data_IF_300002329119
#
_entry.id   IF_300002329119
#
_cell.length_a   1.000
_cell.length_b   1.000
_cell.length_c   1.000
_cell.angle_alpha   90.00
_cell.angle_beta   90.00
_cell.angle_gamma   90.00
#
_symmetry.space_group_name_H-M   'P 1'
#
loop_
_entity.id
_entity.type
_entity.pdbx_description
1 polymer ?
#
# COMPACT_ATOMS: atom_id res chain seq x y z
N UNK A 1 23.12 2.66 1.86
CA UNK A 1 21.60 2.64 1.75
C UNK A 1 20.65 2.25 2.09
N UNK A 2 20.14 3.02 3.07
CA UNK A 2 18.88 2.37 3.37
C UNK A 2 17.81 2.08 2.62
N UNK A 3 17.39 0.85 2.11
CA UNK A 3 16.20 0.20 1.44
C UNK A 3 15.29 0.23 2.03
N UNK A 4 14.64 0.91 2.84
CA UNK A 4 13.15 1.33 3.68
C UNK A 4 12.60 1.51 2.03
N UNK A 5 12.80 2.62 1.73
CA UNK A 5 11.53 3.70 0.78
C UNK A 5 11.40 2.40 -0.49
N UNK A 6 12.68 1.48 -0.71
CA UNK A 6 12.00 0.87 -2.34
C UNK A 6 11.54 -0.46 -1.59
N UNK A 7 11.80 -0.74 -0.50
CA UNK A 7 10.52 -1.59 0.29
C UNK A 7 9.45 -1.49 0.75
N UNK A 8 9.05 -0.01 0.66
CA UNK A 8 8.04 0.60 1.05
C UNK A 8 7.21 0.46 -0.53
N UNK A 9 7.87 0.89 -1.19
CA UNK A 9 6.80 1.46 -2.78
C UNK A 9 6.64 -0.18 -3.05
N UNK A 10 7.44 -1.24 -3.16
CA UNK A 10 6.94 -2.82 -3.02
C UNK A 10 5.68 -2.72 -2.83
N UNK A 11 5.73 -3.22 -1.50
CA UNK A 11 4.61 -2.97 -0.48
C UNK A 11 3.16 -2.49 -0.85
N UNK A 12 3.59 -0.86 -1.08
CA UNK A 12 2.32 -0.09 -1.25
C UNK A 12 1.87 -0.46 -2.73
N UNK A 13 2.41 -0.85 -3.58
CA UNK A 13 1.74 -1.25 -5.13
C UNK A 13 1.30 -2.84 -4.71
N UNK A 14 1.80 -3.99 -4.36
CA UNK A 14 1.41 -4.91 -3.24
C UNK A 14 -0.06 -4.91 -2.68
N UNK A 15 -0.22 -3.59 -1.76
CA UNK A 15 -1.34 -3.64 -1.42
C UNK A 15 -2.62 -3.02 -1.63
N UNK A 16 -1.97 -2.12 -2.83
CA UNK A 16 -3.20 -1.71 -3.90
C UNK A 16 -3.99 -2.40 -4.90
N UNK A 17 -2.46 -3.45 -5.20
CA UNK A 17 -3.34 -4.71 -6.28
C UNK A 17 -4.37 -5.49 -5.14
N UNK A 18 -3.88 -5.71 -3.95
CA UNK A 18 -4.18 -6.40 -3.46
C UNK A 18 -6.01 -5.96 -2.82
N UNK A 19 -6.10 -4.87 -3.09
CA UNK A 19 -7.12 -3.99 -3.18
C UNK A 19 -7.78 -3.80 -4.22
N UNK A 20 -7.39 -3.82 -5.25
CA UNK A 20 -8.24 -4.22 -6.39
C UNK A 20 -8.73 -5.76 -6.84
N UNK A 21 -8.10 -6.58 -5.99
CA UNK A 21 -8.30 -7.87 -6.35
C UNK A 21 -9.79 -8.02 -5.50
N UNK A 22 -9.18 -7.59 -4.18
CA UNK A 22 -10.54 -7.56 -2.93
C UNK A 22 -11.98 -6.82 -4.20
N UNK A 23 -11.62 -5.93 -4.15
CA UNK A 23 -12.98 -5.05 -4.51
C UNK A 23 -13.37 -5.84 -6.17
N UNK A 24 -12.70 -5.70 -6.89
CA UNK A 24 -13.18 -6.58 -8.57
C UNK A 24 -13.17 -7.70 -8.35
N UNK A 25 -12.63 -8.84 -7.96
CA UNK A 25 -12.95 -10.13 -8.15
C UNK A 25 -13.32 -10.76 -6.94
N UNK A 26 -12.89 -10.78 -5.36
CA UNK A 26 -13.22 -11.40 -4.60
C UNK A 26 -14.86 -11.00 -4.10
N UNK A 27 -15.01 -9.80 -4.40
CA UNK A 27 -16.65 -8.99 -3.97
C UNK A 27 -17.59 -9.62 -5.08
N UNK A 28 -17.74 -9.63 -6.41
CA UNK A 28 -17.57 -10.54 -7.26
C UNK A 28 -18.25 -11.97 -7.00
N UNK A 29 -16.79 -12.67 -6.67
CA UNK A 29 -17.52 -14.18 -6.55
C UNK A 29 -17.86 -14.26 -4.70
N UNK A 30 -17.85 -13.43 -4.40
CA UNK A 30 -19.26 -13.72 -3.41
C UNK A 30 -20.16 -13.56 -3.39
N UNK A 31 -20.55 -12.32 -4.11
CA UNK A 31 -22.36 -12.27 -4.61
C UNK A 31 -22.86 -13.08 -5.71
N UNK A 32 -21.56 -13.03 -7.00
CA UNK A 32 -22.27 -14.26 -8.22
C UNK A 32 -22.03 -15.45 -7.99
N UNK A 33 -21.00 -16.11 -7.57
CA UNK A 33 -20.71 -17.34 -7.11
C UNK A 33 -20.98 -17.99 -5.82
N UNK A 34 -21.40 -17.17 -4.85
CA UNK A 34 -21.67 -17.48 -3.47
C UNK A 34 -20.61 -18.00 -3.05
N UNK A 35 -19.47 -17.45 -3.35
CA UNK A 35 -17.46 -17.97 -2.90
C UNK A 35 -17.35 -17.15 -1.54
N UNK A 36 -17.62 -16.85 -0.59
CA UNK A 36 -17.41 -16.15 0.33
C UNK A 36 -15.76 -16.28 0.73
N UNK A 37 -15.46 -17.11 1.00
CA UNK A 37 -14.32 -17.96 1.18
C UNK A 37 -12.96 -17.07 0.63
N UNK A 38 -13.30 -16.48 -1.17
CA UNK A 38 -12.37 -15.77 -1.66
C UNK A 38 -12.15 -14.80 -1.04
N UNK A 39 -13.26 -13.85 -0.59
CA UNK A 39 -13.51 -12.62 0.36
C UNK A 39 -12.61 -12.76 1.87
N UNK A 40 -12.69 -13.93 2.55
CA UNK A 40 -11.79 -14.68 3.60
C UNK A 40 -10.49 -14.71 3.49
N UNK A 41 -9.92 -15.24 2.39
CA UNK A 41 -8.68 -15.77 1.56
C UNK A 41 -7.75 -14.09 1.23
N UNK A 42 -8.68 -13.65 0.37
CA UNK A 42 -7.89 -12.49 -0.24
C UNK A 42 -7.92 -11.06 0.92
N UNK A 43 -8.71 -10.76 1.50
CA UNK A 43 -9.14 -9.83 2.90
C UNK A 43 -8.10 -10.52 3.83
N UNK A 44 -7.83 -11.48 4.20
CA UNK A 44 -6.60 -11.85 5.39
C UNK A 44 -5.42 -11.38 4.77
N UNK A 45 -5.12 -11.59 3.37
CA UNK A 45 -4.12 -11.42 2.64
C UNK A 45 -3.81 -9.81 2.23
N UNK A 46 -4.93 -9.41 1.83
CA UNK A 46 -4.80 -7.53 1.89
C UNK A 46 -4.70 -7.41 3.20
N UNK A 47 -5.35 -7.52 4.56
CA UNK A 47 -4.97 -6.84 5.81
C UNK A 47 -3.49 -7.24 6.26
N UNK A 48 -2.86 -8.26 5.95
CA UNK A 48 -1.40 -8.22 6.16
C UNK A 48 -0.55 -7.13 5.38
N UNK A 49 -0.55 -7.34 4.32
CA UNK A 49 -0.18 -5.86 3.26
C UNK A 49 -0.23 -4.42 3.78
N UNK A 50 -1.81 -4.16 4.52
CA UNK A 50 -1.96 -3.00 4.86
C UNK A 50 -1.26 -3.10 5.97
N UNK A 51 -1.26 -3.64 7.39
CA UNK A 51 -0.28 -3.64 8.06
C UNK A 51 1.08 -3.43 8.00
N UNK A 52 1.72 -4.15 7.19
CA UNK A 52 3.20 -3.75 6.38
C UNK A 52 3.30 -2.76 5.91
N UNK A 53 2.49 -2.15 5.19
CA UNK A 53 2.54 -1.17 4.97
C UNK A 53 1.98 0.56 6.15
N UNK A 54 1.96 0.22 6.84
CA UNK A 54 1.95 1.22 8.13
C UNK A 54 3.17 1.12 8.54
N UNK A 55 3.95 -0.19 8.86
CA UNK A 55 4.77 -0.57 9.29
C UNK A 55 5.98 0.58 8.71
N UNK A 56 6.42 0.21 7.30
CA UNK A 56 7.31 0.52 6.73
C UNK A 56 6.92 1.99 6.40
N UNK A 57 5.79 2.27 6.30
CA UNK A 57 5.77 3.95 5.78
C UNK A 57 6.29 4.82 7.27
N UNK A 58 6.25 3.95 8.50
CA UNK A 58 6.35 5.04 9.49
C UNK A 58 7.86 4.80 9.44
N UNK A 59 8.75 3.55 9.15
CA UNK A 59 10.20 3.91 9.48
C UNK A 59 10.58 4.95 7.95
N UNK A 60 9.83 4.61 6.69
CA UNK A 60 10.39 5.95 5.96
C UNK A 60 9.98 7.19 6.67
N UNK A 61 9.23 7.50 7.12
CA UNK A 61 9.00 8.40 7.98
C UNK A 61 10.28 9.06 8.90
N UNK A 62 10.53 8.06 9.64
CA UNK A 62 11.46 8.22 10.94
C UNK A 62 12.91 8.56 10.00
N UNK A 63 13.02 7.43 8.92
CA UNK A 63 14.58 7.12 8.24
C UNK A 63 14.82 8.81 7.36
N UNK A 64 13.46 9.34 7.08
CA UNK A 64 13.88 10.20 5.60
C UNK A 64 13.47 11.49 6.29
N UNK A 65 12.90 11.59 7.65
CA UNK A 65 12.33 12.81 8.30
C UNK A 65 11.34 12.99 7.92
N UNK A 66 10.32 12.49 7.28
CA UNK A 66 9.02 13.19 7.06
C UNK A 66 7.85 13.52 8.42
N UNK A 67 7.26 14.46 7.69
CA UNK A 67 6.16 14.94 9.02
C UNK A 67 5.27 13.95 8.83
N UNK A 68 4.00 14.32 10.10
CA UNK A 68 2.91 13.51 10.31
C UNK A 68 2.47 13.60 8.56
N UNK A 69 2.32 14.73 8.70
CA UNK A 69 0.92 15.10 7.15
C UNK A 69 1.49 14.08 6.24
N UNK A 70 2.64 13.63 6.01
CA UNK A 70 2.63 12.52 5.02
C UNK A 70 2.40 10.94 5.09
N UNK A 71 2.52 10.82 6.36
CA UNK A 71 2.09 9.24 6.92
C UNK A 71 0.55 9.35 6.34
N UNK A 72 -0.33 10.32 7.10
CA UNK A 72 -1.74 10.65 6.63
C UNK A 72 -2.37 10.73 5.29
N UNK A 73 -1.37 11.34 4.42
CA UNK A 73 -1.38 11.01 3.09
C UNK A 73 -1.55 9.69 2.61
N UNK A 74 -0.21 9.09 2.75
CA UNK A 74 -0.23 7.63 2.80
C UNK A 74 -1.09 6.95 2.90
N UNK A 75 -1.96 6.80 4.42
CA UNK A 75 -2.81 6.29 4.86
C UNK A 75 -4.20 6.56 3.76
N UNK A 76 -4.53 7.63 3.85
CA UNK A 76 -5.45 8.22 2.61
C UNK A 76 -5.40 7.26 1.25
N UNK A 77 -4.28 7.58 0.62
CA UNK A 77 -4.07 6.75 -0.50
C UNK A 77 -4.25 5.03 -0.19
N UNK A 78 -3.76 4.39 0.76
CA UNK A 78 -4.16 3.31 0.69
C UNK A 78 -5.78 2.98 1.11
N UNK A 79 -6.36 3.77 1.48
CA UNK A 79 -7.89 3.33 1.75
C UNK A 79 -8.46 3.70 0.27
N UNK A 80 -8.00 4.53 -0.70
CA UNK A 80 -8.57 4.90 -2.33
C UNK A 80 -8.35 3.72 -3.50
N UNK A 81 -8.82 2.90 -3.95
CA UNK A 81 -8.56 1.67 -4.68
C UNK A 81 -7.49 2.07 -5.92
N UNK A 82 -7.24 3.37 -5.83
CA UNK A 82 -5.69 3.85 -6.93
C UNK A 82 -5.65 5.00 -6.26
N UNK A 83 -5.50 4.88 -4.75
CA UNK A 83 -4.51 6.44 -4.18
C UNK A 83 -2.89 5.79 -4.32
N UNK A 84 -2.61 4.81 -3.84
CA UNK A 84 -1.69 3.95 -3.96
C UNK A 84 -0.16 3.91 -4.96
N UNK A 85 -1.81 3.94 -6.51
CA UNK A 85 -1.01 4.18 -7.61
C UNK A 85 -0.95 5.40 -8.11
N UNK A 86 -1.33 6.05 -7.58
CA UNK A 86 -1.35 8.26 -7.98
C UNK A 86 -0.14 8.46 -6.80
N UNK A 87 0.02 8.03 -5.78
CA UNK A 87 0.81 8.49 -5.14
C UNK A 87 2.28 7.71 -5.27
N UNK A 88 2.27 6.71 -6.18
CA UNK A 88 3.90 5.84 -6.08
C UNK A 88 4.44 6.60 -7.37
N UNK A 89 4.10 7.85 -7.99
CA UNK A 89 4.54 8.41 -8.85
C UNK A 89 5.43 9.84 -7.94
N UNK A 90 5.15 10.24 -6.86
CA UNK A 90 5.35 11.00 -6.02
C UNK A 90 6.40 10.17 -4.78
N UNK A 91 6.48 9.14 -4.76
CA UNK A 91 7.30 8.58 -4.00
C UNK A 91 8.52 8.14 -4.71
N UNK A 92 8.19 7.52 -5.91
CA UNK A 92 9.35 7.53 -7.09
C UNK A 92 10.07 8.79 -7.29
N UNK A 93 9.72 9.40 -7.01
CA UNK A 93 10.43 11.03 -7.19
C UNK A 93 11.13 10.89 -5.68
N UNK A 94 10.68 11.22 -4.62
CA UNK A 94 11.20 10.74 -3.47
C UNK A 94 12.13 9.70 -3.26
N UNK A 95 12.18 8.79 -3.56
CA UNK A 95 12.76 7.97 -3.30
C UNK A 95 14.60 8.48 -4.19
N UNK A 96 14.08 8.86 -5.83
CA UNK A 96 15.10 9.35 -6.16
C UNK A 96 16.03 10.37 -5.69
N UNK A 97 15.04 11.26 -4.87
CA UNK A 97 16.13 12.55 -4.35
C UNK A 97 16.80 12.01 -3.22
N UNK A 98 16.08 11.02 -2.32
CA UNK A 98 16.78 9.99 -1.10
C UNK A 98 18.14 9.02 -1.43
N UNK A 99 18.02 8.76 -2.85
CA UNK A 99 19.19 8.09 -3.21
C UNK A 99 20.43 9.04 -4.02
N UNK A 100 20.22 10.09 -4.45
CA UNK A 100 21.05 11.49 -4.60
C UNK A 100 21.94 11.39 -3.75
N UNK A 101 21.80 11.67 -2.24
CA UNK A 101 22.64 12.09 -0.94
C UNK A 101 23.45 10.75 -0.61
#
# INVERSE_FOLDING_TARGET
MKKTFSWFRKVALAEGISFLVLLGIAMPLKYFADMPMAVTIVGSLHGILFVAFFILAREVMSDYKKGFKWLVKAGLASLLPFGTFVMDKEWKKEEAAANTI
#
